data_IF_621606238764
#
_entry.id   IF_621606238764
#
_cell.length_a   1.000
_cell.length_b   1.000
_cell.length_c   1.000
_cell.angle_alpha   90.00
_cell.angle_beta   90.00
_cell.angle_gamma   90.00
#
_symmetry.space_group_name_H-M   'P 1'
#
loop_
_entity.id
_entity.type
_entity.pdbx_description
1 polymer ?
#
# COMPACT_ATOMS: atom_id res chain seq x y z
N UNK A 1 9.94 20.70 -1.89
CA UNK A 1 11.03 19.54 -2.40
C UNK A 1 11.29 18.85 -0.83
N UNK A 2 10.53 18.15 -0.14
CA UNK A 2 10.44 16.88 0.69
C UNK A 2 11.22 15.43 0.25
N UNK A 3 12.70 15.72 0.59
CA UNK A 3 13.12 14.80 -0.05
C UNK A 3 12.44 13.00 0.86
N UNK A 4 11.69 12.85 -0.11
CA UNK A 4 11.48 10.88 0.58
C UNK A 4 12.59 10.09 0.53
N UNK A 5 12.27 9.58 1.90
CA UNK A 5 12.93 8.38 2.05
C UNK A 5 13.17 7.69 1.05
N UNK A 6 13.49 7.37 -0.30
CA UNK A 6 13.71 7.51 -1.31
C UNK A 6 15.12 6.31 -1.21
N UNK A 7 15.03 5.13 -1.74
CA UNK A 7 16.96 4.70 -0.98
C UNK A 7 17.65 5.04 -2.90
N UNK A 8 17.19 5.86 -3.23
CA UNK A 8 17.74 7.04 -4.08
C UNK A 8 18.96 6.91 -4.25
N UNK A 9 19.90 6.59 -3.25
CA UNK A 9 20.92 6.84 -3.19
C UNK A 9 21.95 5.37 -3.66
N UNK A 10 21.49 4.07 -3.32
CA UNK A 10 22.09 3.10 -4.16
C UNK A 10 23.05 3.14 -5.02
N UNK A 11 22.90 3.84 -5.78
CA UNK A 11 23.85 3.99 -7.27
C UNK A 11 25.12 5.08 -7.17
N UNK A 12 25.27 5.83 -5.95
CA UNK A 12 25.92 6.55 -5.42
C UNK A 12 26.85 6.21 -4.30
N UNK A 13 26.64 5.22 -3.92
CA UNK A 13 27.66 4.47 -2.65
C UNK A 13 29.05 4.51 -3.01
N UNK A 14 30.19 4.97 -2.31
CA UNK A 14 31.14 4.98 -2.35
C UNK A 14 31.93 3.26 -2.50
N UNK A 15 30.85 2.48 -1.58
CA UNK A 15 31.28 0.74 -1.74
C UNK A 15 30.46 0.17 -3.42
N UNK A 16 30.18 1.23 -4.54
CA UNK A 16 29.97 0.87 -6.07
C UNK A 16 31.33 0.82 -6.40
N UNK A 17 31.89 2.21 -6.85
CA UNK A 17 32.93 2.82 -7.06
C UNK A 17 34.70 1.77 -6.61
N UNK A 18 34.79 1.40 -5.77
CA UNK A 18 35.36 0.04 -4.97
C UNK A 18 34.75 -1.32 -4.96
N UNK A 19 33.70 -1.63 -5.59
CA UNK A 19 33.49 -2.72 -6.10
C UNK A 19 33.90 -3.20 -7.82
N UNK A 20 34.35 -2.40 -8.68
CA UNK A 20 35.02 -2.56 -10.01
C UNK A 20 36.25 -3.60 -9.41
N UNK A 21 36.32 -4.23 -10.23
CA UNK A 21 37.00 -5.39 -10.24
C UNK A 21 37.47 -6.30 -9.25
N UNK A 22 36.77 -6.54 -7.98
CA UNK A 22 36.52 -7.50 -7.12
C UNK A 22 35.85 -8.66 -8.02
N UNK A 23 36.14 -9.83 -7.55
CA UNK A 23 35.12 -11.16 -7.65
C UNK A 23 33.54 -10.45 -7.41
N UNK A 24 32.74 -11.30 -8.16
CA UNK A 24 31.20 -10.97 -7.79
C UNK A 24 30.62 -11.13 -6.79
N UNK A 25 30.67 -12.01 -6.14
CA UNK A 25 30.48 -12.41 -4.61
C UNK A 25 31.07 -11.70 -3.49
N UNK A 26 32.47 -11.11 -3.52
CA UNK A 26 32.45 -10.09 -3.06
C UNK A 26 32.22 -8.80 -2.66
N UNK A 27 32.06 -8.29 -4.12
CA UNK A 27 31.15 -7.26 -4.73
C UNK A 27 29.70 -7.08 -3.85
N UNK A 28 28.95 -8.09 -4.34
CA UNK A 28 27.69 -8.20 -3.55
C UNK A 28 27.94 -8.27 -1.95
N UNK A 29 28.87 -8.92 -1.20
CA UNK A 29 28.85 -9.29 0.27
C UNK A 29 28.87 -7.63 0.58
N UNK A 30 29.67 -6.81 0.03
CA UNK A 30 29.89 -5.27 0.13
C UNK A 30 28.86 -4.76 0.28
N UNK A 31 28.07 -4.45 -0.80
CA UNK A 31 27.23 -3.71 -1.52
C UNK A 31 26.03 -4.06 -0.55
N UNK A 32 25.74 -5.23 0.02
CA UNK A 32 24.72 -5.60 0.84
C UNK A 32 24.98 -4.96 2.47
N UNK A 33 26.17 -5.15 2.65
CA UNK A 33 26.90 -4.87 4.20
C UNK A 33 26.04 -2.50 3.91
N UNK A 34 26.82 -2.04 2.98
CA UNK A 34 26.94 -0.86 2.95
C UNK A 34 25.30 -0.20 2.62
N UNK A 35 24.71 -0.95 2.02
CA UNK A 35 22.97 -1.03 1.51
C UNK A 35 22.12 -0.84 3.32
N UNK A 36 22.70 -2.39 4.36
CA UNK A 36 22.31 -1.91 5.43
C UNK A 36 22.86 -0.81 6.46
N UNK A 37 23.90 -0.36 6.09
CA UNK A 37 24.26 0.86 6.93
C UNK A 37 23.41 2.11 6.57
N UNK A 38 23.71 2.25 5.32
CA UNK A 38 22.74 3.44 5.14
C UNK A 38 21.09 3.65 4.85
N UNK A 39 21.07 2.14 4.81
CA UNK A 39 19.16 2.33 5.24
C UNK A 39 18.55 0.85 5.99
N UNK A 40 19.20 1.49 7.40
CA UNK A 40 18.67 0.36 8.25
C UNK A 40 17.45 -0.10 8.47
N UNK A 41 17.19 -1.27 8.46
CA UNK A 41 15.48 -1.83 8.05
C UNK A 41 14.72 -1.83 6.95
N UNK A 42 15.60 -1.66 5.71
CA UNK A 42 14.86 -1.53 4.95
C UNK A 42 15.41 -2.36 3.62
N UNK A 43 16.88 -3.50 4.00
CA UNK A 43 17.10 -4.94 3.10
C UNK A 43 16.63 -5.62 4.11
N UNK A 44 16.37 -6.45 3.39
CA UNK A 44 15.86 -7.93 3.54
C UNK A 44 16.85 -8.27 4.74
N UNK A 45 16.93 -9.39 5.83
CA UNK A 45 17.52 -10.05 6.50
C UNK A 45 18.47 -11.22 5.71
N UNK A 46 19.92 -11.85 6.32
CA UNK A 46 20.60 -12.72 5.42
C UNK A 46 19.50 -14.30 5.24
N UNK A 47 18.41 -13.99 6.11
CA UNK A 47 17.84 -15.34 6.22
C UNK A 47 16.55 -15.40 5.13
N UNK A 48 16.55 -14.85 4.84
CA UNK A 48 15.50 -13.92 3.54
C UNK A 48 16.01 -13.72 2.36
N UNK A 49 17.40 -13.53 2.33
CA UNK A 49 18.12 -13.33 1.02
C UNK A 49 18.04 -14.98 0.69
N UNK A 50 17.97 -15.16 -0.88
CA UNK A 50 17.92 -16.43 -1.42
C UNK A 50 18.40 -15.90 -3.36
N UNK A 51 18.70 -16.58 -3.79
CA UNK A 51 18.93 -16.39 -5.44
C UNK A 51 17.68 -17.59 -5.69
N UNK A 52 16.61 -16.73 -6.82
CA UNK A 52 15.81 -17.07 -7.36
C UNK A 52 15.85 -16.65 -9.41
N UNK A 53 15.76 -18.24 -9.97
CA UNK A 53 15.76 -17.89 -11.63
C UNK A 53 14.41 -16.83 -11.37
N UNK A 54 14.81 -16.48 -13.14
CA UNK A 54 14.10 -15.16 -13.38
C UNK A 54 13.82 -15.59 -15.30
N UNK A 55 12.45 -16.01 -15.39
CA UNK A 55 12.29 -16.00 -16.92
C UNK A 55 11.40 -15.46 -17.36
N UNK A 56 12.17 -14.53 -18.68
CA UNK A 56 10.78 -13.12 -19.01
C UNK A 56 11.49 -13.15 -20.24
N UNK A 57 10.51 -12.20 -21.32
CA UNK A 57 11.18 -12.02 -22.15
C UNK A 57 12.27 -12.71 -23.33
N UNK A 58 11.92 -14.00 -23.27
CA UNK A 58 12.73 -15.08 -23.99
C UNK A 58 14.48 -15.08 -23.06
N UNK A 59 14.31 -14.17 -22.22
CA UNK A 59 15.85 -14.34 -21.50
C UNK A 59 15.57 -15.32 -20.21
N UNK A 60 17.07 -15.39 -19.76
CA UNK A 60 16.91 -16.40 -18.15
C UNK A 60 18.43 -15.98 -17.34
N UNK A 61 17.40 -15.66 -16.14
CA UNK A 61 18.60 -14.86 -15.36
C UNK A 61 18.14 -15.49 -13.88
N UNK A 62 18.91 -15.01 -12.98
CA UNK A 62 19.36 -15.13 -11.61
C UNK A 62 18.90 -14.09 -10.83
N UNK A 63 17.99 -13.59 -10.15
CA UNK A 63 17.96 -12.81 -8.89
C UNK A 63 17.80 -13.12 -7.51
N UNK A 64 18.67 -11.90 -6.40
CA UNK A 64 18.94 -11.91 -5.14
C UNK A 64 18.26 -10.74 -4.96
N UNK A 65 16.40 -10.40 -4.46
CA UNK A 65 15.92 -9.33 -4.15
C UNK A 65 16.53 -9.02 -2.59
N UNK A 66 16.99 -7.16 -2.55
CA UNK A 66 17.51 -6.68 -1.46
C UNK A 66 16.28 -6.40 -0.38
N UNK A 67 15.74 -5.10 -1.63
CA UNK A 67 14.15 -4.33 -1.30
C UNK A 67 13.55 -4.47 -2.18
N UNK A 68 12.12 -4.29 -1.54
CA UNK A 68 11.14 -4.12 -2.56
C UNK A 68 9.94 -3.67 -1.77
N UNK A 69 9.61 -2.32 -2.39
CA UNK A 69 8.38 -1.79 -1.79
C UNK A 69 6.82 -1.12 -3.05
N UNK A 70 5.84 -0.29 -3.22
CA UNK A 70 5.36 -0.75 -3.71
C UNK A 70 5.62 0.25 -4.87
N UNK A 71 6.93 1.00 -4.94
CA UNK A 71 7.20 1.89 -5.58
C UNK A 71 9.00 2.05 -5.90
N UNK A 72 9.43 1.09 -4.95
CA UNK A 72 10.79 0.85 -5.36
C UNK A 72 11.24 -0.41 -5.14
N UNK A 73 12.24 -1.00 -6.01
CA UNK A 73 12.95 -2.09 -5.45
C UNK A 73 14.30 -2.17 -5.93
N UNK A 74 15.20 -3.01 -5.10
CA UNK A 74 16.74 -3.30 -5.28
C UNK A 74 17.22 -4.67 -5.33
N UNK A 75 17.78 -4.93 -6.19
CA UNK A 75 17.94 -6.58 -6.19
C UNK A 75 19.22 -6.16 -7.18
N UNK A 76 20.06 -7.83 -6.70
CA UNK A 76 21.18 -8.60 -7.35
C UNK A 76 20.55 -9.36 -8.77
N UNK A 77 20.96 -8.73 -9.77
CA UNK A 77 20.37 -9.68 -10.74
C UNK A 77 21.68 -10.35 -11.69
N UNK A 78 21.91 -11.19 -12.30
CA UNK A 78 23.25 -11.62 -13.57
C UNK A 78 22.62 -13.16 -13.88
N UNK A 79 24.11 -13.58 -14.77
CA UNK A 79 23.35 -14.66 -15.45
C UNK A 79 24.75 -15.56 -15.70
N UNK A 80 24.65 -16.90 -15.20
CA UNK A 80 26.19 -17.86 -15.40
C UNK A 80 26.69 -17.90 -16.83
N UNK A 81 25.54 -18.08 -17.54
CA UNK A 81 25.04 -18.01 -19.41
C UNK A 81 25.40 -17.44 -20.00
N UNK A 82 25.40 -17.40 -21.43
CA UNK A 82 24.85 -16.24 -22.54
C UNK A 82 23.52 -16.59 -22.70
N UNK A 83 22.37 -15.46 -22.37
CA UNK A 83 21.24 -14.56 -22.57
C UNK A 83 21.04 -13.53 -23.01
N UNK A 84 19.66 -13.83 -23.84
CA UNK A 84 18.76 -12.34 -24.67
C UNK A 84 18.05 -12.68 -24.76
N UNK A 85 17.28 -10.91 -24.74
CA UNK A 85 15.85 -11.24 -25.27
C UNK A 85 14.84 -9.97 -25.36
N UNK A 86 13.93 -9.75 -24.89
CA UNK A 86 13.39 -8.55 -24.73
C UNK A 86 13.47 -7.76 -23.21
N UNK A 87 13.75 -6.56 -23.46
CA UNK A 87 13.51 -5.83 -21.94
C UNK A 87 12.71 -5.61 -21.09
N UNK A 88 11.58 -5.75 -21.68
CA UNK A 88 10.20 -5.57 -21.13
C UNK A 88 9.88 -3.70 -21.31
N UNK A 89 8.59 -3.42 -21.32
CA UNK A 89 8.28 -1.61 -21.12
C UNK A 89 7.10 -1.82 -19.75
N UNK A 90 7.67 -1.27 -19.05
CA UNK A 90 7.42 -0.71 -17.50
C UNK A 90 7.04 0.20 -17.10
N UNK A 91 6.37 0.55 -16.70
CA UNK A 91 5.69 1.96 -15.45
C UNK A 91 6.62 1.78 -14.35
N UNK A 92 7.85 2.08 -15.16
CA UNK A 92 8.91 2.14 -14.17
C UNK A 92 10.23 1.96 -14.51
N UNK A 93 11.14 3.38 -14.23
CA UNK A 93 12.50 3.67 -14.60
C UNK A 93 13.55 2.49 -13.81
N UNK A 94 14.10 1.58 -14.57
CA UNK A 94 15.25 0.93 -13.99
C UNK A 94 16.57 0.94 -14.46
N UNK A 95 17.37 1.01 -13.32
CA UNK A 95 18.39 1.45 -13.88
C UNK A 95 19.73 0.11 -13.25
N UNK A 96 20.63 -0.55 -14.53
CA UNK A 96 21.28 -1.24 -13.98
C UNK A 96 22.84 -1.02 -14.55
N UNK A 97 23.49 -0.89 -13.10
CA UNK A 97 24.87 -1.01 -12.94
C UNK A 97 25.58 -1.99 -12.77
N UNK A 98 26.57 -2.52 -13.89
CA UNK A 98 27.59 -3.31 -14.08
C UNK A 98 28.37 -3.64 -13.26
N UNK A 99 28.53 -4.99 -12.57
CA UNK A 99 29.82 -5.35 -11.73
C UNK A 99 31.13 -6.21 -12.62
N UNK A 100 29.83 -7.20 -13.07
CA UNK A 100 31.24 -8.03 -14.13
C UNK A 100 30.75 -8.19 -15.07
N UNK A 101 31.37 -9.39 -16.63
CA UNK A 101 30.90 -9.56 -17.73
C UNK A 101 30.21 -8.51 -18.70
N UNK A 102 29.67 -8.60 -19.68
CA UNK A 102 29.07 -7.37 -20.53
C UNK A 102 27.21 -7.63 -21.50
N UNK A 103 27.32 -6.24 -21.18
CA UNK A 103 25.70 -6.11 -21.58
C UNK A 103 25.76 -5.51 -22.61
N UNK A 104 24.77 -5.89 -23.78
CA UNK A 104 24.64 -5.56 -24.99
C UNK A 104 22.78 -4.74 -25.18
N UNK A 105 22.82 -3.51 -25.76
CA UNK A 105 21.15 -3.16 -25.82
C UNK A 105 21.21 -2.59 -27.21
N UNK A 106 20.06 -3.01 -27.83
CA UNK A 106 19.93 -2.60 -29.16
C UNK A 106 18.42 -1.68 -29.09
N UNK A 107 18.02 -0.78 -28.92
CA UNK A 107 17.01 0.42 -28.84
C UNK A 107 16.25 0.15 -30.04
N UNK A 108 14.61 0.03 -29.53
CA UNK A 108 13.71 0.31 -31.09
C UNK A 108 13.71 1.13 -31.69
N UNK A 109 13.39 0.73 -32.40
CA UNK A 109 13.53 2.10 -34.25
C UNK A 109 15.18 2.00 -34.36
N UNK A 110 16.56 1.77 -34.08
CA UNK A 110 17.73 1.43 -34.37
C UNK A 110 17.92 0.07 -35.34
N UNK A 111 19.03 0.64 -35.52
CA UNK A 111 19.74 -0.72 -36.36
C UNK A 111 21.54 -1.20 -36.28
N UNK A 112 21.57 -0.37 -35.07
CA UNK A 112 22.70 -0.80 -34.08
C UNK A 112 22.62 -1.14 -32.93
N UNK A 113 23.60 -1.65 -32.06
CA UNK A 113 23.73 -2.28 -30.38
C UNK A 113 25.11 -1.21 -29.60
N UNK A 114 24.72 -1.19 -28.74
CA UNK A 114 25.72 -0.67 -27.97
C UNK A 114 26.50 -2.14 -27.08
N UNK A 115 27.36 -1.90 -26.73
CA UNK A 115 28.18 -2.96 -25.71
C UNK A 115 28.71 -2.04 -24.09
N UNK A 116 28.08 -2.23 -23.08
CA UNK A 116 28.48 -1.91 -21.82
C UNK A 116 28.98 -2.89 -21.16
N UNK A 117 29.62 -2.21 -20.04
CA UNK A 117 30.84 -2.84 -19.40
C UNK A 117 31.13 -2.75 -18.27
N UNK A 118 31.40 -3.36 -16.81
CA UNK A 118 31.82 -3.39 -15.57
C UNK A 118 32.16 -1.58 -15.16
N UNK A 119 31.47 -1.49 -14.39
CA UNK A 119 31.55 0.21 -13.86
C UNK A 119 30.25 1.13 -14.51
N UNK A 120 29.51 0.74 -15.55
CA UNK A 120 28.73 1.28 -16.49
C UNK A 120 27.41 1.17 -16.02
N UNK A 121 26.39 2.38 -16.36
CA UNK A 121 24.96 2.37 -15.42
C UNK A 121 24.34 2.36 -16.84
N UNK A 122 23.29 1.48 -17.38
CA UNK A 122 22.36 1.65 -18.03
C UNK A 122 21.10 2.13 -17.59
N UNK A 123 20.68 2.87 -17.67
CA UNK A 123 18.82 3.32 -17.46
C UNK A 123 17.68 2.75 -18.72
N UNK A 124 16.56 2.21 -18.25
CA UNK A 124 15.83 2.14 -19.12
C UNK A 124 14.36 2.80 -18.45
N UNK A 125 14.13 3.50 -19.60
CA UNK A 125 13.00 4.31 -18.83
C UNK A 125 11.90 3.57 -18.80
N UNK A 126 10.91 4.73 -18.22
CA UNK A 126 9.26 3.92 -18.28
C UNK A 126 8.68 4.01 -19.31
N UNK A 127 8.51 2.96 -20.30
CA UNK A 127 8.10 2.67 -21.02
C UNK A 127 9.02 2.33 -22.38
N UNK A 128 10.12 2.58 -22.48
CA UNK A 128 11.01 2.51 -23.65
C UNK A 128 10.82 0.42 -23.53
N UNK A 129 11.38 0.01 -24.99
CA UNK A 129 11.24 -1.55 -25.06
C UNK A 129 12.82 -1.18 -26.13
N UNK A 130 13.83 -2.91 -25.52
CA UNK A 130 15.30 -2.51 -25.93
C UNK A 130 15.23 -3.95 -26.59
N UNK A 131 16.23 -4.85 -27.22
CA UNK A 131 16.14 -6.11 -27.06
C UNK A 131 18.26 -6.11 -26.35
N UNK A 132 17.76 -6.72 -25.55
CA UNK A 132 18.97 -7.16 -24.50
C UNK A 132 19.70 -8.49 -24.48
N UNK A 133 21.41 -8.40 -24.49
CA UNK A 133 22.02 -9.54 -24.32
C UNK A 133 22.73 -9.37 -23.07
N UNK A 134 23.09 -10.36 -22.22
CA UNK A 134 23.67 -10.55 -20.99
C UNK A 134 24.76 -11.82 -21.55
N UNK A 135 26.25 -11.85 -21.68
CA UNK A 135 27.21 -12.55 -21.73
C UNK A 135 27.15 -14.14 -20.50
N UNK A 136 27.87 -14.75 -20.72
CA UNK A 136 27.77 -15.79 -19.53
C UNK A 136 28.79 -15.03 -18.70
N UNK A 137 28.41 -15.15 -16.96
CA UNK A 137 29.21 -14.22 -15.91
C UNK A 137 28.99 -12.47 -15.75
N UNK A 138 27.79 -12.44 -16.48
CA UNK A 138 27.45 -10.36 -15.96
C UNK A 138 26.52 -11.09 -15.03
N UNK A 139 27.20 -9.83 -14.35
CA UNK A 139 25.96 -9.50 -12.86
C UNK A 139 26.21 -8.06 -12.81
N UNK A 140 24.98 -7.61 -12.20
CA UNK A 140 24.77 -6.36 -11.83
C UNK A 140 23.57 -5.68 -10.36
N UNK A 141 24.10 -4.74 -10.37
CA UNK A 141 22.79 -4.25 -9.16
C UNK A 141 21.82 -3.35 -9.90
N UNK A 142 20.60 -4.00 -9.85
CA UNK A 142 19.26 -3.65 -10.97
C UNK A 142 18.35 -2.47 -9.42
N UNK A 143 18.39 -1.39 -9.97
CA UNK A 143 16.98 -0.27 -9.30
C UNK A 143 16.26 0.08 -9.92
N UNK A 144 15.21 -0.46 -9.61
CA UNK A 144 14.13 -0.10 -9.90
C UNK A 144 13.21 1.04 -9.23
N UNK A 145 12.54 2.06 -9.87
CA UNK A 145 11.32 3.18 -9.59
C UNK A 145 9.80 3.33 -10.36
N UNK A 146 8.48 3.07 -10.11
CA UNK A 146 7.59 3.37 -10.65
C UNK A 146 6.77 2.66 -9.96
N UNK A 147 5.81 2.03 -10.58
CA UNK A 147 5.35 1.15 -9.95
C UNK A 147 5.33 -0.52 -10.47
N UNK A 148 6.01 -0.59 -9.51
CA UNK A 148 6.54 -1.78 -9.08
C UNK A 148 5.74 -2.93 -9.20
N UNK A 149 4.42 -3.07 -8.46
CA UNK A 149 3.78 -4.19 -8.88
C UNK A 149 3.59 -4.75 -10.48
N UNK A 150 3.61 -3.51 -11.37
CA UNK A 150 3.25 -3.95 -12.91
C UNK A 150 4.69 -4.68 -13.46
N UNK A 151 5.46 -4.46 -13.39
CA UNK A 151 6.69 -5.07 -13.87
C UNK A 151 6.63 -6.82 -12.93
N UNK A 152 6.08 -7.47 -12.05
CA UNK A 152 5.77 -8.44 -12.19
C UNK A 152 4.79 -9.08 -13.08
N UNK A 153 4.00 -8.88 -14.27
CA UNK A 153 3.51 -9.39 -14.98
C UNK A 153 4.38 -9.69 -15.68
N UNK A 154 5.19 -9.21 -16.25
CA UNK A 154 6.52 -9.40 -17.36
C UNK A 154 7.27 -10.21 -16.63
N UNK A 155 7.57 -9.96 -15.50
CA UNK A 155 8.87 -10.77 -14.92
C UNK A 155 8.59 -12.44 -14.82
N UNK A 156 6.73 -12.48 -14.75
CA UNK A 156 6.55 -13.96 -14.15
C UNK A 156 6.03 -14.38 -15.44
N UNK A 157 5.96 -14.00 -16.56
CA UNK A 157 5.18 -13.94 -18.04
C UNK A 157 6.00 -15.66 -18.74
N UNK A 158 6.92 -15.63 -18.73
CA UNK A 158 7.57 -17.38 -19.18
C UNK A 158 7.80 -17.21 -18.04
N UNK A 159 7.66 -17.52 -16.74
CA UNK A 159 7.42 -18.22 -15.84
C UNK A 159 6.28 -19.37 -15.71
N UNK A 160 5.20 -18.43 -15.93
CA UNK A 160 3.84 -18.67 -16.13
C UNK A 160 3.71 -19.77 -17.75
N UNK A 161 3.32 -18.91 -18.61
CA UNK A 161 3.56 -19.24 -20.14
C UNK A 161 4.63 -20.54 -20.51
N UNK A 162 5.97 -20.70 -20.09
CA UNK A 162 6.69 -20.64 -21.09
C UNK A 162 7.01 -22.30 -20.05
N UNK A 163 7.99 -21.87 -19.37
CA UNK A 163 8.36 -23.10 -18.28
C UNK A 163 7.60 -23.49 -17.51
N UNK A 164 6.89 -23.06 -16.73
CA UNK A 164 5.62 -23.50 -15.99
C UNK A 164 6.29 -23.70 -14.61
N UNK A 165 7.28 -23.43 -14.20
CA UNK A 165 7.98 -23.21 -12.99
C UNK A 165 7.15 -22.58 -11.86
N UNK A 166 6.09 -23.34 -11.57
CA UNK A 166 5.70 -22.95 -10.20
C UNK A 166 6.44 -22.91 -8.54
N UNK A 167 7.12 -23.58 -8.54
CA UNK A 167 8.01 -23.13 -7.87
C UNK A 167 8.88 -22.17 -7.70
N UNK A 168 9.33 -21.69 -8.75
CA UNK A 168 10.24 -20.25 -9.16
C UNK A 168 9.04 -19.78 -8.96
N UNK A 169 8.08 -19.44 -9.43
CA UNK A 169 7.04 -18.66 -9.60
C UNK A 169 6.48 -18.03 -7.51
N UNK A 170 6.45 -19.50 -6.64
CA UNK A 170 6.25 -19.22 -5.41
C UNK A 170 7.14 -18.35 -4.77
N UNK A 171 8.27 -19.02 -5.08
CA UNK A 171 10.12 -18.64 -4.39
C UNK A 171 9.49 -16.99 -4.60
N UNK A 172 9.42 -16.57 -5.77
CA UNK A 172 9.87 -14.87 -6.17
C UNK A 172 8.31 -13.75 -5.74
N UNK A 173 7.01 -14.50 -5.47
CA UNK A 173 5.88 -14.14 -4.92
C UNK A 173 6.40 -14.05 -2.85
N UNK A 174 6.60 -15.10 -3.02
CA UNK A 174 7.43 -15.11 -1.19
C UNK A 174 8.12 -14.03 -0.53
N UNK A 175 8.69 -13.96 -1.78
CA UNK A 175 10.62 -13.07 -1.34
C UNK A 175 9.72 -11.39 -0.87
N UNK A 176 8.76 -11.45 -2.70
CA UNK A 176 8.64 -9.47 -2.51
C UNK A 176 7.57 -9.69 -1.42
N UNK A 177 6.37 -10.42 -0.96
CA UNK A 177 5.49 -10.64 0.59
C UNK A 177 6.54 -9.69 1.39
N UNK A 178 7.85 -11.10 1.61
CA UNK A 178 8.70 -10.39 2.63
C UNK A 178 9.40 -9.15 3.02
N UNK A 179 9.85 -8.52 1.63
CA UNK A 179 9.91 -7.88 1.64
C UNK A 179 9.02 -6.31 1.85
N UNK A 180 7.73 -6.40 1.44
CA UNK A 180 6.89 -5.38 1.74
C UNK A 180 6.24 -5.60 3.16
N UNK A 181 6.55 -7.11 4.03
CA UNK A 181 6.28 -6.78 5.50
C UNK A 181 7.34 -5.98 6.34
N UNK A 182 8.46 -6.07 5.41
CA UNK A 182 9.94 -5.65 6.52
C UNK A 182 9.68 -4.07 5.62
N UNK A 183 9.08 -3.48 4.74
CA UNK A 183 8.83 -2.06 4.66
C UNK A 183 7.67 -1.73 5.54
N UNK A 184 6.29 -2.40 5.77
CA UNK A 184 5.69 -2.22 6.47
C UNK A 184 5.98 -1.92 7.99
N UNK A 185 6.57 -2.83 8.75
CA UNK A 185 7.43 -2.76 9.93
C UNK A 185 7.63 -1.86 10.02
N UNK A 186 8.77 -1.42 9.41
CA UNK A 186 9.82 -0.38 9.29
C UNK A 186 8.84 0.84 9.57
N UNK A 187 7.61 1.25 8.50
CA UNK A 187 7.15 2.45 8.72
C UNK A 187 6.30 2.54 10.14
N UNK A 188 5.68 1.12 10.56
CA UNK A 188 4.67 1.52 11.62
C UNK A 188 6.10 1.51 12.87
N UNK A 189 7.20 1.32 12.85
CA UNK A 189 8.17 1.24 14.08
C UNK A 189 8.32 2.61 13.60
N UNK A 190 8.44 4.08 12.83
CA UNK A 190 8.60 5.27 12.63
C UNK A 190 7.61 5.82 13.16
N UNK A 191 6.77 5.65 12.73
CA UNK A 191 4.85 5.69 13.37
C UNK A 191 4.68 5.63 14.43
N UNK A 192 4.99 4.35 15.27
CA UNK A 192 5.07 4.83 16.80
C UNK A 192 6.10 5.61 17.61
N UNK A 193 7.29 5.29 16.93
CA UNK A 193 7.97 6.74 17.83
C UNK A 193 7.38 7.95 17.46
N UNK A 194 7.66 8.50 16.68
CA UNK A 194 6.91 9.70 16.29
C UNK A 194 4.95 9.76 17.27
N UNK A 195 4.56 8.81 17.19
CA UNK A 195 3.58 8.89 18.25
C UNK A 195 3.80 9.11 19.96
N UNK A 196 4.93 8.28 20.12
CA UNK A 196 5.15 8.07 21.28
C UNK A 196 6.12 10.22 21.87
N UNK A 197 6.51 10.28 21.16
CA UNK A 197 7.12 11.96 20.57
C UNK A 197 5.59 13.28 20.82
N UNK A 198 4.65 12.52 20.27
CA UNK A 198 3.68 13.52 20.08
C UNK A 198 2.52 13.52 21.08
N UNK A 199 3.00 12.57 22.14
CA UNK A 199 1.68 12.76 23.19
C UNK A 199 1.94 12.72 24.90
N UNK A 200 1.77 13.91 25.13
CA UNK A 200 1.16 14.77 26.33
C UNK A 200 0.09 15.37 26.19
N UNK A 201 -0.90 14.54 26.23
CA UNK A 201 -2.06 15.07 26.54
C UNK A 201 -3.18 13.93 26.04
N UNK A 202 -3.91 12.99 27.05
CA UNK A 202 -4.75 12.40 27.30
C UNK A 202 -5.84 13.23 26.11
N UNK A 203 -6.49 12.82 25.37
CA UNK A 203 -7.98 12.93 24.56
C UNK A 203 -9.18 11.84 24.25
N UNK A 204 -9.86 11.82 25.24
CA UNK A 204 -11.16 11.06 25.18
C UNK A 204 -11.92 11.58 23.82
N UNK A 205 -12.55 10.70 23.13
CA UNK A 205 -13.57 10.68 21.81
C UNK A 205 -13.70 11.69 21.01
N UNK A 206 -13.02 11.54 19.60
CA UNK A 206 -13.20 12.39 18.72
C UNK A 206 -14.69 13.27 18.80
N UNK A 207 -15.51 12.64 19.05
CA UNK A 207 -17.34 13.38 18.98
C UNK A 207 -17.25 14.22 19.90
N UNK A 208 -17.36 15.59 19.74
CA UNK A 208 -18.60 16.28 20.38
C UNK A 208 -19.86 15.88 20.80
N UNK A 209 -20.13 15.46 22.06
CA UNK A 209 -21.70 15.05 22.49
C UNK A 209 -23.00 15.76 22.03
N UNK A 210 -22.82 16.66 21.65
CA UNK A 210 -23.53 17.68 20.95
C UNK A 210 -24.51 17.95 20.09
N UNK A 211 -24.86 16.47 19.06
CA UNK A 211 -25.90 16.60 18.66
C UNK A 211 -26.82 15.20 18.47
N UNK A 212 -26.34 14.32 19.18
CA UNK A 212 -27.08 13.03 19.58
C UNK A 212 -28.73 13.26 20.63
N UNK A 213 -29.50 13.14 19.89
CA UNK A 213 -30.63 12.76 20.94
C UNK A 213 -31.37 13.96 21.33
N UNK A 214 -31.33 15.00 20.20
CA UNK A 214 -31.84 16.19 20.31
C UNK A 214 -33.42 16.10 19.80
N UNK A 215 -34.72 16.05 20.32
CA UNK A 215 -35.97 15.47 19.75
C UNK A 215 -36.41 16.86 18.82
N UNK A 216 -36.21 15.64 17.74
CA UNK A 216 -36.97 17.08 16.66
C UNK A 216 -35.55 16.80 15.41
N UNK A 217 -34.67 16.91 15.36
CA UNK A 217 -33.60 17.37 14.63
C UNK A 217 -33.04 15.86 13.66
N UNK A 218 -33.42 16.24 11.69
CA UNK A 218 -33.41 15.13 11.28
C UNK A 218 -31.95 14.75 11.21
N UNK A 219 -30.99 13.29 10.82
CA UNK A 219 -30.04 12.81 10.10
C UNK A 219 -29.42 13.86 9.34
N UNK A 220 -30.09 14.29 8.45
CA UNK A 220 -29.47 15.11 7.82
C UNK A 220 -28.81 16.31 8.37
N UNK A 221 -29.97 17.09 9.04
CA UNK A 221 -29.48 18.19 9.89
C UNK A 221 -28.36 17.90 10.88
N UNK A 222 -28.39 16.79 11.21
CA UNK A 222 -26.77 16.73 12.68
C UNK A 222 -25.96 16.74 11.60
N UNK A 223 -26.00 15.95 10.52
CA UNK A 223 -24.57 15.63 9.62
C UNK A 223 -24.10 16.82 9.40
N UNK A 224 -25.09 18.01 8.86
CA UNK A 224 -24.36 18.77 7.76
C UNK A 224 -23.96 19.68 9.22
N UNK A 225 -24.45 19.58 10.35
CA UNK A 225 -23.77 20.74 11.38
C UNK A 225 -22.38 19.78 11.88
N UNK A 226 -22.30 18.56 11.76
CA UNK A 226 -21.29 17.83 12.08
C UNK A 226 -20.12 18.02 10.98
N UNK A 227 -20.19 18.04 9.97
CA UNK A 227 -19.36 17.98 8.90
C UNK A 227 -18.85 19.50 9.65
N UNK A 228 -19.97 20.77 9.76
CA UNK A 228 -19.22 22.13 9.75
C UNK A 228 -18.61 22.33 10.55
N UNK A 229 -18.41 21.51 11.83
CA UNK A 229 -17.34 21.61 13.22
C UNK A 229 -16.18 21.21 12.85
N UNK A 230 -16.57 19.77 12.47
CA UNK A 230 -15.17 19.05 11.59
C UNK A 230 -14.44 20.21 11.37
N UNK A 231 -14.60 20.40 9.82
CA UNK A 231 -13.94 21.74 9.33
C UNK A 231 -13.49 22.57 9.97
N UNK A 232 -14.18 23.28 10.94
CA UNK A 232 -13.80 24.14 11.73
C UNK A 232 -12.69 24.03 12.37
N UNK A 233 -13.23 22.46 12.51
CA UNK A 233 -11.53 22.61 14.32
C UNK A 233 -10.76 21.70 12.92
N UNK A 234 -10.81 21.34 12.33
CA UNK A 234 -9.74 20.44 11.30
C UNK A 234 -9.70 21.18 10.03
N UNK A 235 -9.46 21.91 9.50
CA UNK A 235 -9.09 23.04 8.59
C UNK A 235 -8.25 22.12 7.56
N UNK A 236 -8.52 21.97 6.18
CA UNK A 236 -8.08 21.53 4.81
C UNK A 236 -8.18 19.75 5.27
N UNK A 237 -8.52 19.07 6.38
CA UNK A 237 -8.52 18.02 6.18
C UNK A 237 -9.91 17.01 6.15
N UNK A 238 -11.12 17.59 6.38
CA UNK A 238 -12.56 17.02 5.51
C UNK A 238 -12.58 17.79 4.26
N UNK A 239 -13.46 16.58 3.29
CA UNK A 239 -13.54 16.63 1.70
C UNK A 239 -14.50 17.63 1.70
N UNK A 240 -14.19 18.17 0.61
CA UNK A 240 -14.95 19.75 0.23
C UNK A 240 -16.61 18.88 -0.19
N UNK A 241 -17.46 19.54 0.00
CA UNK A 241 -18.67 19.99 -0.59
C UNK A 241 -18.98 18.74 -1.94
N UNK A 242 -18.16 19.21 -2.97
CA UNK A 242 -18.26 18.85 -4.17
C UNK A 242 -17.46 17.56 -4.44
N UNK A 243 -17.03 16.62 -3.04
CA UNK A 243 -16.74 15.40 -3.27
C UNK A 243 -17.56 14.84 -1.82
N UNK A 244 -18.33 14.70 -1.44
CA UNK A 244 -19.34 14.52 -0.52
C UNK A 244 -19.94 13.97 -1.52
N UNK A 245 -19.79 12.54 -1.35
CA UNK A 245 -21.18 11.42 -1.84
C UNK A 245 -21.44 10.28 -1.00
N UNK A 246 -22.77 10.27 -0.98
CA UNK A 246 -23.25 8.72 -0.19
C UNK A 246 -23.40 7.73 -1.56
N UNK A 247 -22.28 6.21 -0.89
CA UNK A 247 -22.11 5.01 -1.40
C UNK A 247 -22.49 4.07 -0.99
N UNK A 248 -23.20 2.99 -1.08
CA UNK A 248 -23.54 1.51 -0.98
C UNK A 248 -22.31 1.25 -0.71
N UNK A 249 -22.33 0.53 0.81
CA UNK A 249 -21.56 -0.67 0.98
C UNK A 249 -22.37 -1.78 1.09
N UNK A 250 -21.58 -3.15 0.67
CA UNK A 250 -21.81 -4.07 0.72
C UNK A 250 -20.42 -5.06 1.81
N UNK A 251 -20.54 -5.27 2.75
CA UNK A 251 -19.56 -5.85 3.47
C UNK A 251 -20.51 -7.05 4.41
N UNK A 252 -19.24 -8.35 4.74
CA UNK A 252 -20.07 -9.20 5.66
C UNK A 252 -21.51 -9.29 5.71
N UNK A 253 -22.14 -9.70 4.76
CA UNK A 253 -23.69 -9.64 4.88
C UNK A 253 -24.50 -8.65 4.68
N UNK A 254 -23.84 -7.48 5.35
CA UNK A 254 -24.95 -6.15 5.80
C UNK A 254 -24.76 -5.33 4.65
N UNK A 255 -25.83 -4.62 4.44
CA UNK A 255 -25.60 -3.05 3.40
C UNK A 255 -25.80 -2.15 4.17
N UNK A 256 -25.42 -1.03 3.78
CA UNK A 256 -25.40 0.64 4.41
C UNK A 256 -25.12 1.20 3.44
N UNK A 257 -25.30 2.39 3.65
CA UNK A 257 -24.76 3.84 2.69
C UNK A 257 -23.66 4.58 3.51
N UNK A 258 -22.34 4.75 3.00
CA UNK A 258 -21.33 5.52 3.74
C UNK A 258 -21.28 7.29 2.99
N UNK A 259 -20.47 8.27 3.67
CA UNK A 259 -20.28 9.41 3.23
C UNK A 259 -18.99 9.65 4.08
N UNK A 260 -17.67 9.28 3.05
CA UNK A 260 -16.67 9.76 3.27
C UNK A 260 -16.02 11.11 3.85
N UNK A 261 -15.97 11.40 4.90
CA UNK A 261 -15.23 12.98 5.59
C UNK A 261 -14.00 13.15 5.35
N UNK A 262 -13.04 12.16 5.67
CA UNK A 262 -11.76 12.04 5.79
C UNK A 262 -11.31 11.08 5.84
N UNK A 263 -10.26 10.72 4.95
CA UNK A 263 -9.06 9.20 5.47
C UNK A 263 -7.97 9.42 5.07
N UNK A 264 -7.03 8.85 5.71
CA UNK A 264 -5.53 8.51 5.62
C UNK A 264 -4.87 7.21 5.70
N UNK A 265 -3.97 7.08 5.73
CA UNK A 265 -3.31 5.51 6.32
C UNK A 265 -3.64 5.15 7.34
N UNK A 266 -3.86 6.21 8.29
CA UNK A 266 -4.02 5.55 9.96
C UNK A 266 -5.05 6.22 10.50
N UNK A 267 -5.83 6.86 9.98
CA UNK A 267 -7.17 7.68 10.64
C UNK A 267 -8.35 7.41 9.36
N UNK A 268 -9.73 7.44 9.53
CA UNK A 268 -10.68 7.98 8.98
C UNK A 268 -12.30 8.10 9.86
N UNK A 269 -12.52 9.20 9.01
CA UNK A 269 -14.38 9.90 9.24
C UNK A 269 -15.50 9.69 8.65
N UNK A 270 -16.37 8.79 8.61
CA UNK A 270 -17.27 8.95 7.96
C UNK A 270 -18.66 9.04 8.38
N UNK A 271 -20.09 9.36 7.50
CA UNK A 271 -21.18 9.10 8.09
C UNK A 271 -21.37 7.77 7.68
N UNK A 272 -22.54 6.96 8.60
CA UNK A 272 -22.78 5.76 7.91
C UNK A 272 -24.14 5.17 7.83
N UNK A 273 -25.29 4.64 7.83
CA UNK A 273 -25.99 4.37 8.09
C UNK A 273 -26.96 3.55 7.17
N UNK A 274 -28.17 3.20 7.20
CA UNK A 274 -29.33 2.54 6.20
C UNK A 274 -30.42 3.33 7.30
N UNK A 275 -31.57 2.84 5.68
CA UNK A 275 -32.59 2.91 5.71
C UNK A 275 -33.72 1.76 6.25
N UNK A 276 -32.96 0.87 5.78
CA UNK A 276 -33.34 -0.37 6.41
C UNK A 276 -32.91 -1.46 7.06
N UNK A 277 -33.51 -2.37 7.64
CA UNK A 277 -33.14 -3.28 8.28
C UNK A 277 -32.09 -3.96 7.89
N UNK A 278 -30.79 -4.11 8.36
CA UNK A 278 -29.33 -4.82 7.93
C UNK A 278 -28.62 -5.95 8.79
N UNK A 279 -28.09 -6.57 9.22
CA UNK A 279 -26.69 -7.40 9.84
C UNK A 279 -26.23 -8.45 9.56
N UNK A 280 -25.19 -8.46 9.71
CA UNK A 280 -24.07 -9.23 9.42
C UNK A 280 -22.95 -9.37 10.51
N UNK A 281 -21.55 -9.68 9.75
CA UNK A 281 -20.41 -9.51 10.51
C UNK A 281 -19.90 -8.33 10.31
N UNK A 282 -19.12 -7.56 11.42
CA UNK A 282 -18.67 -6.61 11.97
C UNK A 282 -16.91 -6.75 10.97
N UNK A 283 -16.84 -7.42 10.72
CA UNK A 283 -14.96 -7.31 10.51
C UNK A 283 -14.10 -7.92 11.47
N UNK A 284 -12.99 -8.05 10.85
CA UNK A 284 -11.42 -8.06 11.99
C UNK A 284 -10.84 -7.31 11.43
N UNK A 285 -10.94 -5.82 12.17
CA UNK A 285 -10.06 -5.16 11.51
C UNK A 285 -8.37 -5.02 12.58
N UNK A 286 -7.34 -4.68 12.25
CA UNK A 286 -5.94 -4.14 12.50
C UNK A 286 -6.23 -2.27 12.85
N UNK A 287 -7.33 -2.07 13.37
CA UNK A 287 -7.59 -0.82 13.67
C UNK A 287 -8.56 -0.51 14.70
N UNK A 288 -8.62 0.24 15.64
CA UNK A 288 -9.82 0.69 16.73
C UNK A 288 -10.82 1.28 15.60
N UNK A 289 -12.07 1.10 16.14
CA UNK A 289 -13.61 1.41 15.39
C UNK A 289 -14.51 1.99 16.56
N UNK A 290 -14.91 3.31 16.50
CA UNK A 290 -15.50 3.65 17.64
C UNK A 290 -17.00 4.43 16.42
N UNK A 291 -17.61 3.85 16.97
CA UNK A 291 -19.35 4.30 16.47
C UNK A 291 -19.87 5.59 17.46
N UNK A 292 -20.98 6.25 16.64
CA UNK A 292 -21.19 7.43 17.52
C UNK A 292 -23.19 7.30 16.98
N UNK A 293 -24.04 7.25 17.72
CA UNK A 293 -25.21 6.41 17.27
C UNK A 293 -25.91 8.10 17.14
N UNK A 294 -25.82 8.52 15.84
CA UNK A 294 -26.71 10.27 15.65
C UNK A 294 -28.71 9.46 15.78
N UNK A 295 -28.68 8.28 15.37
CA UNK A 295 -30.73 7.65 14.99
C UNK A 295 -30.70 6.85 15.10
N UNK A 296 -31.50 6.25 15.92
CA UNK A 296 -32.16 4.55 15.03
C UNK A 296 -31.22 3.73 16.34
N UNK A 297 -31.10 2.67 16.28
CA UNK A 297 -30.79 1.19 17.13
C UNK A 297 -29.67 0.74 16.50
N UNK A 298 -28.39 0.44 17.06
CA UNK A 298 -27.15 -0.34 16.87
C UNK A 298 -27.49 -1.64 17.69
N UNK A 299 -27.11 -2.98 17.41
CA UNK A 299 -27.30 -4.00 18.42
C UNK A 299 -25.94 -4.89 18.16
N UNK A 300 -24.90 -5.19 19.13
CA UNK A 300 -24.25 -6.21 19.39
C UNK A 300 -24.57 -7.47 19.52
N UNK A 301 -23.55 -8.42 18.86
CA UNK A 301 -23.15 -9.84 19.91
C UNK A 301 -21.62 -10.23 19.45
N UNK A 302 -21.09 -9.71 20.71
CA UNK A 302 -19.53 -10.31 21.08
C UNK A 302 -19.43 -12.01 20.92
N UNK A 303 -17.83 -11.82 19.76
CA UNK A 303 -17.79 -13.00 19.74
C UNK A 303 -17.05 -13.72 21.04
N UNK A 304 -18.00 -15.44 21.52
CA UNK A 304 -17.76 -16.14 22.60
C UNK A 304 -18.63 -16.03 23.45
N UNK A 305 -20.10 -15.05 23.18
CA UNK A 305 -20.90 -14.77 24.29
C UNK A 305 -22.54 -15.85 23.67
N UNK A 306 -23.38 -15.74 24.57
CA UNK A 306 -24.67 -16.04 24.46
C UNK A 306 -25.77 -14.30 24.19
N UNK A 307 -25.35 -13.60 24.56
CA UNK A 307 -26.58 -12.56 24.35
C UNK A 307 -26.09 -11.05 23.80
N UNK A 308 -26.70 -10.08 23.01
CA UNK A 308 -26.78 -9.37 22.94
C UNK A 308 -27.19 -7.92 23.66
N UNK A 309 -26.49 -7.05 22.96
CA UNK A 309 -26.44 -5.48 23.28
C UNK A 309 -27.16 -4.71 22.86
N UNK A 310 -28.00 -3.49 22.97
CA UNK A 310 -28.76 -2.92 22.17
C UNK A 310 -28.15 -1.00 22.44
N UNK A 311 -27.70 -0.64 21.61
CA UNK A 311 -27.51 0.63 21.77
C UNK A 311 -28.13 1.67 21.10
N UNK A 312 -28.32 3.14 21.93
CA UNK A 312 -29.10 3.89 21.12
C UNK A 312 -28.50 5.17 20.76
N UNK A 313 -29.02 6.35 20.58
CA UNK A 313 -28.73 7.41 19.92
C UNK A 313 -28.00 8.28 21.11
N UNK A 314 -26.94 8.64 20.74
CA UNK A 314 -26.23 9.50 22.06
C UNK A 314 -24.95 8.38 23.11
N UNK A 315 -25.56 7.06 22.29
CA UNK A 315 -24.24 6.17 22.99
C UNK A 315 -23.02 5.88 21.54
N UNK A 316 -21.95 5.62 22.50
CA UNK A 316 -20.66 5.77 21.79
C UNK A 316 -19.84 3.81 21.92
N UNK A 317 -19.71 3.35 20.65
CA UNK A 317 -19.41 2.09 20.84
C UNK A 317 -18.18 2.24 20.77
N UNK A 318 -17.34 1.32 21.24
CA UNK A 318 -15.50 1.33 20.37
C UNK A 318 -15.38 -0.67 20.15
N UNK A 319 -15.16 -0.68 19.26
CA UNK A 319 -14.56 -2.35 19.01
C UNK A 319 -13.18 -2.23 18.21
N UNK A 320 -12.50 -2.76 19.43
CA UNK A 320 -11.65 -2.90 19.32
C UNK A 320 -10.21 -3.34 18.58
N UNK A 321 -8.98 -3.62 17.68
CA UNK A 321 -8.60 -3.63 16.91
C UNK A 321 -8.36 -5.35 17.10
N UNK A 322 -8.55 -6.33 16.31
CA UNK A 322 -8.74 -7.78 16.44
C UNK A 322 -10.28 -8.50 16.58
N UNK A 323 -11.23 -7.56 16.84
CA UNK A 323 -11.86 -7.77 18.06
C UNK A 323 -13.41 -8.06 17.12
N UNK A 324 -14.06 -8.92 16.63
CA UNK A 324 -15.32 -9.44 16.19
C UNK A 324 -16.38 -9.48 16.93
N UNK A 325 -17.45 -8.55 16.27
CA UNK A 325 -19.05 -8.72 17.13
C UNK A 325 -20.08 -9.22 15.49
N UNK A 326 -20.77 -10.07 15.62
CA UNK A 326 -22.32 -9.91 14.84
C UNK A 326 -23.14 -8.78 14.94
N UNK A 327 -23.17 -8.00 13.83
CA UNK A 327 -24.03 -6.73 14.01
C UNK A 327 -25.25 -6.31 13.26
N UNK A 328 -26.04 -5.80 13.85
CA UNK A 328 -27.52 -5.13 13.00
C UNK A 328 -27.71 -4.00 13.58
N UNK A 329 -27.81 -3.45 12.54
CA UNK A 329 -28.51 -2.37 12.24
C UNK A 329 -30.57 -2.10 11.90
N UNK A 330 -31.12 -1.16 12.84
CA UNK A 330 -32.34 -1.12 12.65
C UNK A 330 -32.55 -0.05 11.48
N UNK A 331 -33.82 -0.15 10.66
CA UNK A 331 -33.98 0.85 10.01
C UNK A 331 -34.08 1.87 10.51
N UNK A 332 -33.61 2.81 9.59
CA UNK A 332 -33.52 4.47 9.88
C UNK A 332 -32.40 4.35 10.97
N UNK A 333 -31.27 3.69 10.97
CA UNK A 333 -30.10 4.09 11.95
C UNK A 333 -28.91 4.61 10.82
N UNK A 334 -28.57 5.79 11.63
CA UNK A 334 -27.87 6.76 11.52
C UNK A 334 -26.64 6.98 12.15
N UNK A 335 -25.30 7.36 12.01
CA UNK A 335 -24.19 7.13 12.73
C UNK A 335 -22.98 8.49 12.42
N UNK A 336 -21.92 8.11 12.74
CA UNK A 336 -20.25 8.52 12.65
C UNK A 336 -19.76 7.64 13.21
N UNK A 337 -18.98 7.68 12.02
CA UNK A 337 -18.19 6.62 11.93
C UNK A 337 -16.71 6.88 12.42
N UNK A 338 -15.66 6.53 13.47
CA UNK A 338 -14.02 6.79 13.34
C UNK A 338 -13.09 5.83 13.38
N UNK A 339 -12.26 5.91 12.48
CA UNK A 339 -11.31 4.31 12.96
C UNK A 339 -10.51 4.70 12.97
N UNK A 340 -9.25 4.25 13.54
CA UNK A 340 -7.71 4.32 13.72
C UNK A 340 -7.18 3.28 14.05
N UNK A 341 -6.00 3.24 13.39
CA UNK A 341 -5.21 2.13 13.47
C UNK A 341 -4.56 1.78 11.61
N UNK A 342 -4.30 0.42 11.08
CA UNK A 342 -3.69 0.46 9.65
C UNK A 342 -5.40 0.40 8.93
N UNK A 343 -5.42 1.72 8.05
CA UNK A 343 -7.13 1.28 7.17
C UNK A 343 -6.69 1.29 6.27
N UNK A 344 -5.64 1.08 5.18
CA UNK A 344 -5.82 0.20 4.11
C UNK A 344 -6.13 -1.38 3.58
N UNK A 345 -6.16 -2.08 4.75
CA UNK A 345 -6.56 -3.15 4.51
C UNK A 345 -8.22 -3.30 5.08
N UNK A 346 -8.48 -2.53 5.46
CA UNK A 346 -9.91 -2.60 6.11
C UNK A 346 -10.86 -2.53 4.60
N UNK A 347 -10.43 -1.63 3.82
CA UNK A 347 -10.79 -1.70 2.24
C UNK A 347 -11.51 -3.30 1.57
N UNK A 348 -10.65 -3.94 1.93
CA UNK A 348 -10.44 -5.39 1.71
C UNK A 348 -11.81 -5.91 2.24
N UNK A 349 -12.32 -5.72 3.20
CA UNK A 349 -13.56 -6.28 3.54
C UNK A 349 -14.43 -5.51 3.59
N UNK A 350 -14.33 -4.29 3.75
CA UNK A 350 -15.45 -3.44 3.04
C UNK A 350 -15.80 -3.61 1.53
N UNK A 351 -14.93 -4.18 0.68
CA UNK A 351 -15.03 -4.58 -1.06
C UNK A 351 -15.55 -5.56 -0.81
N UNK A 352 -15.35 -6.71 0.02
CA UNK A 352 -15.79 -8.02 -0.39
C UNK A 352 -17.04 -8.37 -0.99
N UNK A 353 -17.88 -8.13 -0.55
CA UNK A 353 -19.49 -8.60 -0.57
C UNK A 353 -19.57 -7.16 -1.63
N UNK A 354 -19.19 -6.10 -2.43
CA UNK A 354 -19.09 -5.39 -3.36
C UNK A 354 -18.71 -6.45 -4.72
N UNK A 355 -17.62 -7.09 -4.53
CA UNK A 355 -16.84 -7.74 -5.29
C UNK A 355 -17.34 -9.24 -5.77
N UNK A 356 -17.59 -10.09 -4.86
CA UNK A 356 -17.91 -11.39 -4.78
C UNK A 356 -19.16 -11.78 -4.60
N UNK A 357 -20.11 -10.50 -3.96
CA UNK A 357 -21.55 -10.65 -3.86
C UNK A 357 -22.82 -9.93 -5.06
N UNK A 358 -22.50 -8.51 -4.76
CA UNK A 358 -23.48 -7.95 -5.63
C UNK A 358 -22.36 -7.63 -6.75
N UNK A 359 -21.63 -7.64 -7.15
CA UNK A 359 -21.14 -7.65 -8.49
C UNK A 359 -20.97 -5.67 -9.03
N UNK A 360 -21.27 -4.89 -7.84
CA UNK A 360 -21.63 -3.35 -8.19
C UNK A 360 -20.39 -2.51 -8.62
N UNK A 361 -19.83 -2.62 -10.01
CA UNK A 361 -18.60 -2.28 -10.39
C UNK A 361 -18.71 -0.81 -10.10
N UNK A 362 -20.31 0.18 -10.24
CA UNK A 362 -20.21 1.29 -10.12
C UNK A 362 -19.59 1.71 -8.82
N UNK A 363 -20.57 0.87 -7.78
CA UNK A 363 -19.98 1.24 -6.40
C UNK A 363 -18.96 0.63 -6.45
N UNK A 364 -18.20 0.31 -6.56
CA UNK A 364 -16.75 -0.22 -6.46
C UNK A 364 -15.94 1.02 -6.74
N UNK A 365 -16.13 1.22 -8.30
CA UNK A 365 -15.32 3.18 -8.60
C UNK A 365 -15.57 3.78 -7.88
N UNK A 366 -16.66 4.01 -7.50
CA UNK A 366 -17.28 5.38 -6.27
C UNK A 366 -16.88 5.26 -5.10
N UNK A 367 -16.29 3.93 -4.29
CA UNK A 367 -15.86 4.04 -3.44
C UNK A 367 -14.17 4.22 -3.16
N UNK A 368 -13.60 3.36 -4.40
CA UNK A 368 -12.22 3.79 -4.48
C UNK A 368 -11.61 4.97 -4.96
N UNK A 369 -13.13 5.80 -5.62
CA UNK A 369 -12.75 7.74 -6.19
C UNK A 369 -12.56 8.38 -5.32
N UNK A 370 -13.87 7.55 -3.85
CA UNK A 370 -13.69 9.08 -2.86
C UNK A 370 -12.22 8.99 -1.97
N UNK A 371 -12.06 7.44 -1.82
CA UNK A 371 -10.67 7.25 -0.94
C UNK A 371 -9.66 7.92 -1.45
N UNK A 372 -9.44 7.80 -2.51
CA UNK A 372 -8.31 8.15 -3.27
C UNK A 372 -7.97 9.57 -3.86
N UNK A 373 -9.46 10.75 -3.35
CA UNK A 373 -9.89 12.07 -3.18
C UNK A 373 -9.29 12.22 -1.67
N UNK A 374 -9.36 11.60 -1.25
CA UNK A 374 -9.53 12.09 1.01
C UNK A 374 -7.93 11.69 0.42
N UNK A 375 -7.34 10.62 0.31
CA UNK A 375 -5.53 10.33 0.50
C UNK A 375 -4.86 11.55 -0.25
N UNK A 376 -5.26 12.10 -1.56
CA UNK A 376 -5.03 13.62 -2.26
C UNK A 376 -5.33 14.55 -1.24
N UNK A 377 -6.36 14.70 -0.59
CA UNK A 377 -6.49 15.68 0.02
C UNK A 377 -5.06 15.53 1.07
N UNK A 378 -5.13 14.94 2.21
CA UNK A 378 -4.04 14.74 3.56
C UNK A 378 -2.99 14.68 2.60
N UNK A 379 -2.35 14.43 1.29
CA UNK A 379 -1.13 14.72 0.70
C UNK A 379 -1.13 15.90 0.17
N UNK A 380 -1.85 16.46 0.12
CA UNK A 380 -2.12 18.15 -0.19
C UNK A 380 -1.96 18.88 0.88
N UNK A 381 -2.33 18.85 2.06
CA UNK A 381 -2.06 19.31 3.35
C UNK A 381 -1.07 19.16 3.94
N UNK A 382 -0.37 18.33 3.88
CA UNK A 382 1.26 17.56 4.65
C UNK A 382 1.75 18.27 3.63
N UNK A 383 2.21 18.15 2.38
CA UNK A 383 2.93 19.03 1.38
C UNK A 383 2.99 20.78 1.72
N UNK A 384 1.98 21.27 1.57
CA UNK A 384 1.54 22.19 2.55
C UNK A 384 2.21 23.08 3.86
N UNK A 385 1.74 22.18 4.71
CA UNK A 385 3.06 22.44 5.90
C UNK A 385 4.10 22.33 5.62
N UNK A 386 4.42 21.97 4.71
CA UNK A 386 6.12 21.58 4.50
C UNK A 386 6.58 22.84 3.57
N UNK A 387 5.76 23.44 3.23
CA UNK A 387 6.03 24.72 2.14
C UNK A 387 6.41 25.94 3.06
N UNK A 388 5.94 26.46 4.09
CA UNK A 388 6.31 26.92 4.80
C UNK A 388 7.02 26.10 5.90
#
# INVERSE_FOLDING_TARGET
MGRGVGILGVLTLPGFLGAAGLDHEQAFSKIIVELRKKHPGHILPDEDLQWVFVNAGGWMGSMCLLHASLTEYVLLFGTAIDTGGHSGRYWADISDTIISGTFRQWKEGTTRSEIYYPGDTIVHQSGEATAVQWSAGTWMVEYGRGFIPSTLMFALADTIFSTQDFGTLFCTLRVYAKALLLEASAYFSHLAQSYQKGNGQERLCPFPRAHAGVPGLDHEQAFSKIIVELRKKHPGHILPDEDLQWVFVNAGGWMGSMCLLHASLTEYVLLFGTAIDTGGHSGRYWADIYYAIVLGTFRQWKEGTTGSEIYYPGDTIAQKSGEVTAVQWSAGTWMVEYGRGFIPPSLIFVLSDTVFSTQDVVTLFSTLRICAKAFLLEASAYFSQLAQ
#
